data_IF_232653633610
#
_entry.id   IF_232653633610
#
_cell.length_a   1.000
_cell.length_b   1.000
_cell.length_c   1.000
_cell.angle_alpha   90.00
_cell.angle_beta   90.00
_cell.angle_gamma   90.00
#
_symmetry.space_group_name_H-M   'P 1'
#
loop_
_entity.id
_entity.type
_entity.pdbx_description
1 polymer ?
#
# COMPACT_ATOMS: atom_id res chain seq x y z
N UNK A 1 34.39 7.88 61.28
CA UNK A 1 34.56 8.84 59.96
C UNK A 1 33.01 8.70 59.18
N UNK A 2 32.30 9.66 59.04
CA UNK A 2 31.41 10.07 58.03
C UNK A 2 30.08 9.16 58.33
N UNK A 3 28.67 9.89 58.65
CA UNK A 3 27.98 11.24 58.34
C UNK A 3 27.47 11.71 57.18
N UNK A 4 26.49 11.40 56.73
CA UNK A 4 25.66 12.41 55.91
C UNK A 4 24.01 11.62 55.94
N UNK A 5 23.38 12.10 55.81
CA UNK A 5 21.78 12.80 56.33
C UNK A 5 21.53 12.88 54.66
N UNK A 6 20.11 13.16 54.48
CA UNK A 6 19.34 14.08 54.50
C UNK A 6 17.70 13.64 54.26
N UNK A 7 16.71 13.41 55.15
CA UNK A 7 15.30 13.46 54.98
C UNK A 7 14.67 14.77 54.42
N UNK A 8 13.66 14.76 53.68
CA UNK A 8 12.71 15.92 53.42
C UNK A 8 12.64 17.47 52.82
N UNK A 9 12.68 17.54 52.45
CA UNK A 9 12.34 19.20 52.06
C UNK A 9 11.04 18.91 50.84
N UNK A 10 10.08 19.71 51.59
CA UNK A 10 8.95 20.27 50.83
C UNK A 10 9.18 20.79 49.34
N UNK A 11 8.62 20.55 49.01
CA UNK A 11 8.53 21.18 47.78
C UNK A 11 6.80 21.57 47.54
N UNK A 12 6.82 23.02 47.87
CA UNK A 12 5.77 24.20 47.88
C UNK A 12 5.10 23.90 46.00
N UNK A 13 3.69 23.64 45.84
CA UNK A 13 3.06 24.16 45.13
C UNK A 13 3.12 25.19 43.84
N UNK A 14 3.15 24.90 42.60
CA UNK A 14 3.12 25.47 41.59
C UNK A 14 2.05 24.28 40.82
N UNK A 15 0.86 24.89 40.66
CA UNK A 15 -0.01 24.03 40.17
C UNK A 15 -0.05 24.75 38.55
N UNK A 16 -0.01 24.23 37.58
CA UNK A 16 -0.17 25.18 36.13
C UNK A 16 -1.92 25.77 35.74
N UNK A 17 -1.43 26.89 35.11
CA UNK A 17 -2.85 27.18 34.78
C UNK A 17 -4.50 26.56 34.03
N UNK A 18 -4.98 26.77 35.12
CA UNK A 18 -6.74 26.01 34.75
C UNK A 18 -6.95 26.70 33.20
N UNK A 19 -6.50 25.39 32.10
CA UNK A 19 -7.03 25.59 30.63
C UNK A 19 -8.72 25.56 30.66
N UNK A 20 -9.20 26.65 30.59
CA UNK A 20 -10.78 27.31 30.67
C UNK A 20 -10.89 26.69 28.39
N UNK A 21 -12.08 25.79 29.00
CA UNK A 21 -12.61 25.21 27.66
C UNK A 21 -13.39 26.44 26.92
N UNK A 22 -13.37 26.99 25.89
CA UNK A 22 -13.42 27.72 24.96
C UNK A 22 -14.55 27.18 24.33
N UNK A 23 -16.05 27.08 24.21
CA UNK A 23 -16.65 26.90 23.54
C UNK A 23 -17.31 27.66 22.55
N UNK A 24 -16.76 27.59 21.25
CA UNK A 24 -16.80 27.94 20.17
C UNK A 24 -17.39 26.27 19.46
N UNK A 25 -18.40 26.22 19.32
CA UNK A 25 -19.72 25.61 18.38
C UNK A 25 -18.21 25.18 16.89
N UNK A 26 -17.92 24.40 16.68
CA UNK A 26 -16.80 23.93 15.48
C UNK A 26 -18.05 23.98 14.40
N UNK A 27 -18.23 24.63 13.87
CA UNK A 27 -18.77 24.28 12.56
C UNK A 27 -18.75 23.05 11.96
N UNK A 28 -19.26 21.81 11.97
CA UNK A 28 -19.83 20.79 11.23
C UNK A 28 -19.41 21.22 9.83
N UNK A 29 -18.66 21.54 8.79
CA UNK A 29 -18.40 21.29 7.46
C UNK A 29 -18.98 20.14 7.30
N UNK A 30 -19.93 20.45 6.24
CA UNK A 30 -20.41 18.73 5.96
C UNK A 30 -18.88 18.69 5.04
N UNK A 31 -18.69 17.67 5.02
CA UNK A 31 -17.76 17.27 4.42
C UNK A 31 -18.51 16.26 3.32
N UNK A 32 -18.39 16.57 1.94
CA UNK A 32 -18.66 15.58 1.05
C UNK A 32 -18.01 13.86 1.48
N UNK A 33 -18.51 13.16 1.60
CA UNK A 33 -18.18 11.84 2.08
C UNK A 33 -17.66 10.88 0.59
N UNK A 34 -17.76 11.92 -0.53
CA UNK A 34 -17.39 11.59 -2.07
C UNK A 34 -15.75 11.11 -1.88
N UNK A 35 -15.03 12.10 -1.22
CA UNK A 35 -13.31 12.11 -1.84
C UNK A 35 -13.25 12.28 0.19
N UNK A 36 -11.73 11.87 0.09
CA UNK A 36 -10.73 11.62 1.27
C UNK A 36 -10.67 12.67 1.80
N UNK A 37 -10.52 13.15 2.87
CA UNK A 37 -9.81 15.08 3.04
C UNK A 37 -8.47 14.86 2.82
N UNK A 38 -8.08 15.48 2.01
CA UNK A 38 -6.46 15.53 1.45
C UNK A 38 -6.60 16.74 0.29
N UNK A 39 -5.37 17.42 0.54
CA UNK A 39 -4.79 18.91 -0.41
C UNK A 39 -4.81 17.94 -2.21
N UNK A 40 -5.02 17.60 -3.00
CA UNK A 40 -5.40 16.80 -4.17
C UNK A 40 -4.27 17.77 -4.86
N UNK A 41 -4.04 19.07 -5.07
CA UNK A 41 -3.02 20.29 -5.80
C UNK A 41 -1.76 19.53 -5.06
N UNK A 42 -1.34 19.35 -3.87
CA UNK A 42 -0.16 19.14 -3.21
C UNK A 42 0.61 17.82 -3.12
N UNK A 43 -0.46 16.71 -3.84
CA UNK A 43 0.00 15.22 -3.94
C UNK A 43 1.28 15.36 -4.76
N UNK A 44 2.22 14.67 -3.99
CA UNK A 44 3.39 14.06 -4.30
C UNK A 44 3.29 12.76 -4.70
N UNK A 45 4.84 12.15 -4.75
CA UNK A 45 5.09 10.63 -5.33
C UNK A 45 4.89 9.99 -3.78
N UNK A 46 4.33 10.66 -2.67
CA UNK A 46 4.45 9.93 -1.35
C UNK A 46 3.70 9.20 -0.87
N UNK A 47 3.75 8.29 -0.30
CA UNK A 47 2.83 6.82 0.09
C UNK A 47 2.11 7.48 1.59
N UNK A 48 0.51 7.83 1.02
CA UNK A 48 -0.46 7.92 1.52
C UNK A 48 -1.04 7.11 1.96
N UNK A 49 -1.16 6.49 2.89
CA UNK A 49 -1.86 5.01 3.14
C UNK A 49 -3.55 5.25 2.99
N UNK A 50 -4.00 4.32 2.32
CA UNK A 50 -5.14 4.28 2.12
C UNK A 50 -6.03 3.44 2.77
N UNK A 51 -7.47 3.69 3.26
CA UNK A 51 -8.16 2.82 4.34
C UNK A 51 -7.93 1.70 3.96
N UNK A 52 -7.87 0.85 3.01
CA UNK A 52 -7.40 -0.79 3.06
C UNK A 52 -7.09 -0.90 2.14
N UNK A 53 -6.84 -2.36 2.32
CA UNK A 53 -5.91 -3.42 0.99
C UNK A 53 -6.36 -4.58 1.01
N UNK A 54 -5.90 -5.35 -0.26
CA UNK A 54 -6.68 -6.68 -0.71
C UNK A 54 -5.85 -7.66 0.11
N UNK A 55 -5.72 -8.97 0.36
CA UNK A 55 -4.74 -9.62 0.79
C UNK A 55 -5.33 -10.80 0.09
N UNK A 56 -4.64 -12.08 -0.75
CA UNK A 56 -4.79 -13.57 -0.75
C UNK A 56 -3.58 -13.89 -0.15
N UNK A 57 -3.75 -15.68 -0.08
CA UNK A 57 -2.68 -16.15 0.04
C UNK A 57 -2.88 -17.72 -1.02
N UNK A 58 -1.81 -18.10 -1.23
CA UNK A 58 -1.56 -19.36 -2.00
C UNK A 58 -0.47 -20.17 -1.29
N UNK A 59 -0.56 -21.86 -1.14
CA UNK A 59 0.54 -22.71 -0.65
C UNK A 59 1.13 -22.75 -1.94
N UNK A 60 2.77 -23.18 -1.94
CA UNK A 60 2.89 -24.04 -3.39
C UNK A 60 2.36 -24.87 -3.56
N UNK A 61 1.98 -25.07 -5.23
CA UNK A 61 1.30 -26.11 -5.83
C UNK A 61 -0.25 -26.20 -5.96
N UNK A 62 -0.58 -25.08 -5.06
CA UNK A 62 -1.60 -24.49 -5.09
C UNK A 62 -2.30 -23.56 -5.89
N UNK A 63 -3.83 -23.03 -6.08
CA UNK A 63 -4.55 -22.55 -7.15
C UNK A 63 -4.78 -20.76 -5.97
N UNK A 64 -4.49 -19.65 -6.26
CA UNK A 64 -5.31 -18.66 -5.38
C UNK A 64 -7.08 -18.64 -6.12
N UNK A 65 -7.60 -18.73 -4.47
CA UNK A 65 -9.16 -19.07 -4.77
C UNK A 65 -9.79 -18.24 -4.10
N UNK A 66 -9.19 -17.56 -3.25
CA UNK A 66 -10.14 -16.32 -2.09
C UNK A 66 -9.53 -15.75 -1.97
N UNK A 67 -9.16 -13.81 -1.55
CA UNK A 67 -8.86 -12.98 -1.51
C UNK A 67 -9.80 -12.36 -0.46
N UNK A 68 -9.46 -10.95 0.68
CA UNK A 68 -10.13 -10.20 0.97
C UNK A 68 -9.62 -8.69 1.50
N UNK A 69 -10.33 -8.04 1.65
CA UNK A 69 -10.66 -7.12 1.69
C UNK A 69 -10.39 -6.72 2.90
N UNK A 70 -8.91 -5.85 3.55
CA UNK A 70 -8.51 -5.88 5.33
C UNK A 70 -7.85 -4.08 5.32
N UNK A 71 -7.96 -3.52 6.32
CA UNK A 71 -7.94 -2.44 7.02
C UNK A 71 -5.98 -2.60 6.49
N UNK A 72 -5.47 -1.31 6.14
CA UNK A 72 -3.87 -1.07 5.58
C UNK A 72 -3.20 -1.26 6.36
N UNK A 73 -2.05 -1.99 6.62
CA UNK A 73 -1.28 -2.44 7.56
C UNK A 73 -0.15 -2.73 7.27
N UNK A 74 0.65 -3.06 8.23
CA UNK A 74 1.93 -3.62 7.95
C UNK A 74 1.89 -5.33 7.76
N UNK A 75 2.96 -5.92 6.99
CA UNK A 75 2.41 -7.63 7.31
C UNK A 75 3.59 -8.05 7.78
N UNK A 76 3.14 -9.04 8.71
CA UNK A 76 4.01 -10.21 9.28
C UNK A 76 4.94 -11.20 8.34
N UNK A 77 6.39 -11.01 8.36
CA UNK A 77 7.22 -12.08 7.58
C UNK A 77 7.84 -12.78 8.48
N UNK A 78 8.30 -13.81 8.21
CA UNK A 78 9.16 -14.83 8.54
C UNK A 78 10.95 -14.37 8.19
N UNK A 79 11.57 -14.28 8.76
CA UNK A 79 12.81 -13.72 9.11
C UNK A 79 13.63 -14.57 7.66
N UNK A 80 13.03 -15.85 7.64
CA UNK A 80 13.66 -17.22 6.53
C UNK A 80 12.88 -17.31 5.59
N UNK A 81 12.47 -15.81 5.21
CA UNK A 81 11.49 -16.06 4.14
C UNK A 81 12.52 -15.56 2.84
N UNK A 82 12.15 -16.53 1.70
CA UNK A 82 12.94 -16.30 0.10
C UNK A 82 13.16 -14.76 -0.55
N UNK A 83 12.04 -13.90 -0.09
CA UNK A 83 11.65 -12.60 -0.26
C UNK A 83 12.68 -11.94 0.12
N UNK A 84 12.79 -12.09 1.28
CA UNK A 84 13.86 -11.48 2.46
C UNK A 84 15.86 -11.88 2.05
N UNK A 85 15.70 -13.03 1.73
CA UNK A 85 16.94 -13.52 1.72
C UNK A 85 17.54 -13.81 0.24
N UNK A 86 16.39 -14.12 -0.93
CA UNK A 86 16.50 -14.47 -1.97
C UNK A 86 16.45 -13.74 -3.24
N UNK A 87 15.39 -12.40 -2.70
CA UNK A 87 14.28 -11.16 -3.92
C UNK A 87 13.38 -12.56 -4.24
N UNK A 88 12.68 -13.54 -4.01
CA UNK A 88 11.59 -13.74 -4.91
C UNK A 88 10.73 -13.48 -4.08
N UNK A 89 10.41 -12.48 -5.62
CA UNK A 89 9.02 -11.65 -5.46
C UNK A 89 8.87 -10.95 -6.63
N UNK A 90 7.58 -10.47 -6.88
CA UNK A 90 7.54 -9.52 -7.88
C UNK A 90 6.41 -8.33 -7.40
N UNK A 91 6.25 -7.19 -8.74
CA UNK A 91 5.28 -6.32 -8.31
C UNK A 91 5.05 -6.09 -9.58
N UNK A 92 3.60 -5.35 -9.60
CA UNK A 92 2.49 -4.48 -10.65
C UNK A 92 2.71 -3.09 -10.40
N UNK A 93 1.93 -2.17 -11.69
CA UNK A 93 1.85 -1.11 -11.39
C UNK A 93 0.70 -0.44 -12.10
N UNK A 94 -0.12 -0.24 -11.93
CA UNK A 94 -1.85 0.51 -12.47
C UNK A 94 -1.85 1.84 -11.47
N UNK A 95 -2.70 2.38 -12.22
CA UNK A 95 -3.76 3.69 -12.28
C UNK A 95 -5.15 3.83 -11.92
N UNK A 96 -5.84 3.96 -11.34
CA UNK A 96 -7.51 4.15 -11.52
C UNK A 96 -7.33 5.84 -11.87
N UNK A 97 -8.16 6.14 -12.67
CA UNK A 97 -8.26 7.41 -13.15
C UNK A 97 -9.99 7.58 -12.51
N UNK A 98 -10.54 9.18 -12.31
CA UNK A 98 -11.73 9.46 -12.06
C UNK A 98 -12.32 10.09 -13.28
N UNK A 99 -13.01 9.79 -14.20
CA UNK A 99 -13.81 10.54 -14.91
C UNK A 99 -14.57 12.13 -14.60
N UNK A 100 -14.93 12.85 -15.65
CA UNK A 100 -15.64 14.14 -15.34
C UNK A 100 -16.86 13.49 -14.92
N UNK A 101 -17.53 12.67 -15.17
CA UNK A 101 -18.91 11.60 -15.16
C UNK A 101 -18.78 10.68 -14.28
N UNK A 102 -17.99 11.20 -13.45
CA UNK A 102 -17.60 9.98 -11.75
C UNK A 102 -17.37 8.50 -11.96
N UNK A 103 -17.40 8.21 -13.23
CA UNK A 103 -17.08 6.67 -13.52
C UNK A 103 -15.46 6.35 -13.13
N UNK A 104 -15.05 5.40 -13.06
CA UNK A 104 -13.79 4.98 -12.46
C UNK A 104 -13.09 4.02 -13.64
N UNK A 105 -12.11 4.16 -14.15
CA UNK A 105 -11.47 3.46 -14.88
C UNK A 105 -9.96 3.07 -14.55
N UNK A 106 -9.69 1.80 -15.11
CA UNK A 106 -8.28 1.39 -14.54
C UNK A 106 -8.17 0.74 -16.05
N UNK A 107 -6.50 1.56 -16.82
CA UNK A 107 -6.07 1.30 -18.07
C UNK A 107 -5.92 -0.30 -17.92
N UNK A 108 -6.22 -0.88 -18.75
CA UNK A 108 -5.70 -2.03 -19.53
C UNK A 108 -4.77 -3.19 -18.24
N UNK A 109 -6.07 -3.08 -17.39
CA UNK A 109 -5.17 -4.40 -16.29
C UNK A 109 -4.88 -6.02 -16.55
N UNK A 110 -5.70 -6.45 -17.70
CA UNK A 110 -5.18 -8.02 -17.73
C UNK A 110 -3.52 -8.20 -18.14
N UNK A 111 -3.48 -6.61 -18.66
CA UNK A 111 -1.85 -7.05 -19.90
C UNK A 111 -0.64 -6.94 -18.32
N UNK A 112 -1.22 -6.03 -16.95
CA UNK A 112 -0.67 -6.17 -15.87
C UNK A 112 -0.56 -7.77 -15.24
N UNK A 113 -1.88 -8.17 -15.11
CA UNK A 113 -2.32 -9.77 -14.66
C UNK A 113 -0.98 -10.75 -15.56
N UNK A 114 -1.55 -10.62 -16.71
CA UNK A 114 -0.21 -11.71 -17.99
C UNK A 114 1.28 -11.31 -17.24
N UNK A 115 1.32 -9.74 -17.02
CA UNK A 115 3.16 -9.42 -17.35
C UNK A 115 3.38 -10.51 -15.83
N UNK A 116 2.74 -9.75 -14.48
CA UNK A 116 3.01 -10.47 -13.11
C UNK A 116 3.13 -12.53 -13.66
N UNK A 117 1.54 -13.05 -14.24
CA UNK A 117 2.35 -14.56 -14.20
C UNK A 117 3.54 -14.89 -15.23
N UNK A 118 3.90 -13.90 -16.11
CA UNK A 118 5.25 -14.79 -16.61
C UNK A 118 6.43 -14.39 -16.00
N UNK A 119 6.26 -12.97 -15.05
CA UNK A 119 6.87 -13.06 -13.99
C UNK A 119 7.49 -14.05 -12.44
N UNK A 120 6.02 -14.37 -12.15
CA UNK A 120 6.35 -15.41 -11.38
C UNK A 120 6.58 -17.12 -12.10
N UNK A 121 6.14 -17.18 -13.33
CA UNK A 121 6.70 -18.61 -14.24
C UNK A 121 8.38 -18.24 -13.77
N UNK A 122 9.08 -16.97 -13.88
CA UNK A 122 10.30 -17.12 -13.69
C UNK A 122 11.16 -17.25 -12.62
N UNK A 123 10.03 -16.37 -11.40
CA UNK A 123 10.71 -17.19 -10.46
C UNK A 123 10.11 -18.04 -9.47
N UNK A 124 9.25 -19.15 -10.09
CA UNK A 124 8.94 -20.19 -9.88
C UNK A 124 8.37 -20.17 -8.87
N UNK A 125 7.10 -19.41 -9.28
CA UNK A 125 5.72 -18.95 -8.02
C UNK A 125 5.06 -19.21 -8.49
N UNK A 126 4.06 -19.63 -7.61
CA UNK A 126 2.37 -19.68 -7.68
C UNK A 126 1.75 -17.96 -8.33
N UNK A 127 1.35 -18.11 -9.75
CA UNK A 127 0.51 -16.89 -9.70
C UNK A 127 -0.81 -17.13 -9.47
N UNK A 128 -1.52 -15.66 -9.29
CA UNK A 128 -3.36 -15.60 -9.44
C UNK A 128 -3.10 -15.75 -11.30
N UNK A 129 -4.56 -16.08 -11.40
CA UNK A 129 -5.19 -16.00 -12.55
C UNK A 129 -5.12 -14.93 -13.20
N UNK A 130 -5.84 -14.52 -14.53
CA UNK A 130 -5.96 -13.16 -15.40
C UNK A 130 -7.26 -12.59 -14.18
N UNK A 131 -7.83 -13.54 -14.19
CA UNK A 131 -9.30 -12.83 -13.77
C UNK A 131 -9.09 -12.44 -12.32
N UNK A 132 -8.68 -13.62 -11.54
CA UNK A 132 -8.79 -13.32 -10.10
C UNK A 132 -7.85 -11.64 -9.86
N UNK A 133 -6.53 -11.64 -10.00
CA UNK A 133 -5.83 -10.72 -10.25
C UNK A 133 -6.96 -9.23 -10.82
N UNK A 134 -7.51 -9.39 -11.49
CA UNK A 134 -7.97 -8.17 -12.46
C UNK A 134 -9.31 -7.93 -11.17
N UNK A 135 -10.11 -9.28 -10.45
CA UNK A 135 -10.98 -8.95 -9.52
C UNK A 135 -10.80 -8.09 -8.21
N UNK A 136 -9.52 -8.44 -7.90
CA UNK A 136 -9.15 -8.23 -6.57
C UNK A 136 -8.47 -6.44 -7.03
N UNK A 137 -7.84 -6.32 -8.22
CA UNK A 137 -7.58 -4.60 -8.42
C UNK A 137 -8.76 -3.86 -8.52
N UNK A 138 -9.99 -4.51 -9.56
CA UNK A 138 -11.61 -4.23 -9.20
C UNK A 138 -12.25 -3.32 -7.45
N UNK A 139 -11.84 -4.70 -6.45
CA UNK A 139 -12.08 -4.67 -5.00
C UNK A 139 -11.26 -3.64 -4.62
N UNK A 140 -10.24 -3.61 -5.05
CA UNK A 140 -9.02 -2.68 -4.34
C UNK A 140 -9.48 -1.52 -4.52
N UNK A 141 -9.89 -1.38 -5.70
CA UNK A 141 -10.43 0.35 -6.50
C UNK A 141 -11.65 0.37 -5.76
N UNK A 142 -12.64 -0.34 -5.70
CA UNK A 142 -14.00 -0.22 -5.08
C UNK A 142 -13.67 0.26 -3.37
N UNK A 143 -13.28 -0.44 -2.38
CA UNK A 143 -12.87 -0.24 -1.35
C UNK A 143 -12.20 1.16 -0.96
N UNK A 144 -10.88 1.69 -1.47
CA UNK A 144 -10.65 2.96 -1.60
C UNK A 144 -11.23 3.97 -2.82
N UNK A 145 -12.63 3.63 -3.07
CA UNK A 145 -13.39 4.61 -4.06
C UNK A 145 -13.14 6.29 -3.74
N UNK A 146 -13.33 6.62 -2.19
CA UNK A 146 -13.00 8.26 -1.51
C UNK A 146 -11.84 8.96 -2.03
N UNK A 147 -10.49 7.78 -2.45
CA UNK A 147 -9.25 7.71 -2.37
C UNK A 147 -8.61 8.24 -3.68
N UNK A 148 -9.76 8.18 -5.03
CA UNK A 148 -8.94 8.32 -6.42
C UNK A 148 -9.71 9.64 -6.53
N UNK A 149 -8.46 10.52 -6.57
CA UNK A 149 -8.22 12.17 -7.20
C UNK A 149 -9.45 12.38 -8.09
N UNK A 150 -10.48 13.55 -7.62
CA UNK A 150 -10.99 14.08 -8.44
C UNK A 150 -10.44 14.34 -10.21
N UNK A 151 -10.77 14.81 -11.33
CA UNK A 151 -10.73 14.98 -12.70
C UNK A 151 -10.15 16.00 -12.70
N UNK A 152 -8.72 15.76 -13.37
CA UNK A 152 -7.49 16.20 -13.43
C UNK A 152 -6.69 16.52 -12.54
N UNK A 153 -6.77 15.96 -11.22
CA UNK A 153 -6.16 16.42 -10.17
C UNK A 153 -4.93 14.71 -9.79
N UNK A 154 -4.65 14.09 -10.80
CA UNK A 154 -4.12 12.97 -10.26
C UNK A 154 -4.61 11.52 -10.95
N UNK A 155 -4.53 11.18 -10.22
CA UNK A 155 -4.86 8.89 -10.14
C UNK A 155 -4.87 8.36 -9.06
N UNK A 156 -5.45 7.22 -8.66
CA UNK A 156 -5.06 6.30 -7.80
C UNK A 156 -4.16 5.21 -8.18
N UNK A 157 -2.74 5.13 -7.95
CA UNK A 157 -1.90 4.15 -7.81
C UNK A 157 -2.20 3.02 -6.95
N UNK A 158 -2.31 1.88 -7.66
CA UNK A 158 -2.66 0.76 -7.22
C UNK A 158 -1.27 -0.14 -7.64
N UNK A 159 -0.69 -0.74 -6.18
CA UNK A 159 0.25 -1.93 -6.46
C UNK A 159 -0.15 -3.21 -5.73
N UNK A 160 -0.07 -4.08 -6.80
CA UNK A 160 -0.27 -5.39 -6.58
C UNK A 160 1.43 -6.19 -6.20
N UNK A 161 1.66 -6.78 -5.36
CA UNK A 161 3.06 -7.43 -5.04
C UNK A 161 2.38 -8.98 -4.74
N UNK A 162 3.29 -9.59 -5.36
CA UNK A 162 3.45 -11.58 -5.23
C UNK A 162 4.64 -11.61 -4.58
N UNK A 163 4.81 -11.92 -3.19
CA UNK A 163 5.86 -12.53 -2.44
C UNK A 163 6.02 -14.33 -1.89
N UNK A 164 7.29 -14.06 -2.05
CA UNK A 164 7.91 -15.69 -1.58
C UNK A 164 7.79 -14.90 0.03
N UNK A 165 6.95 -16.63 0.78
CA UNK A 165 7.29 -16.03 2.20
C UNK A 165 7.03 -17.67 2.79
N UNK A 166 7.16 -17.56 4.10
CA UNK A 166 7.45 -18.67 4.77
C UNK A 166 8.77 -19.06 5.27
N UNK A 167 8.84 -20.00 6.26
CA UNK A 167 10.36 -20.06 6.70
C UNK A 167 10.91 -21.37 5.47
N UNK A 168 11.93 -20.88 4.55
CA UNK A 168 12.81 -21.24 4.11
C UNK A 168 13.87 -21.52 4.01
N UNK A 169 15.07 -22.06 4.28
CA UNK A 169 16.59 -21.61 4.45
C UNK A 169 17.06 -22.09 3.19
N UNK A 170 16.42 -23.71 2.96
CA UNK A 170 16.76 -23.93 1.78
C UNK A 170 17.09 -22.85 0.59
N UNK A 171 17.74 -22.88 -1.02
CA UNK A 171 17.31 -22.53 -2.06
C UNK A 171 16.43 -23.40 -3.03
N UNK A 172 15.20 -23.25 -2.68
CA UNK A 172 13.85 -23.78 -3.38
C UNK A 172 12.94 -22.70 -3.01
N UNK A 173 11.87 -22.87 -4.23
CA UNK A 173 10.68 -21.81 -3.97
C UNK A 173 10.18 -21.74 -2.65
N UNK A 174 9.69 -20.59 -2.41
CA UNK A 174 8.49 -20.35 -1.03
C UNK A 174 7.84 -21.46 -0.99
N UNK A 175 6.93 -22.09 0.24
CA UNK A 175 5.93 -22.77 0.63
C UNK A 175 4.90 -22.16 0.68
N UNK A 176 4.87 -20.55 0.75
CA UNK A 176 3.33 -19.71 0.50
C UNK A 176 3.58 -18.35 -0.26
N UNK A 177 2.51 -17.75 -0.63
CA UNK A 177 2.80 -17.20 -1.71
C UNK A 177 1.52 -15.72 -1.29
N UNK A 178 2.19 -15.19 -0.29
CA UNK A 178 1.20 -13.81 -0.65
C UNK A 178 0.90 -12.73 -1.40
N UNK A 179 -0.25 -12.60 -1.84
CA UNK A 179 -0.61 -12.00 -3.22
C UNK A 179 -1.07 -10.32 -2.35
N UNK A 180 -1.02 -9.02 -2.76
CA UNK A 180 -1.77 -8.23 -1.91
C UNK A 180 -1.81 -6.95 -2.70
N UNK A 181 -2.37 -6.03 -2.36
CA UNK A 181 -2.76 -5.35 -3.09
C UNK A 181 -2.74 -3.68 -2.02
N UNK A 182 -2.28 -2.55 -2.24
CA UNK A 182 -2.25 -1.62 -1.60
C UNK A 182 -2.62 -0.49 -2.88
N UNK A 183 -3.29 0.80 -2.43
CA UNK A 183 -3.26 1.78 -3.27
C UNK A 183 -2.70 2.80 -2.87
N UNK A 184 -2.48 4.28 -3.26
CA UNK A 184 -1.93 5.19 -3.19
C UNK A 184 -2.88 6.32 -4.04
N UNK A 185 -2.66 7.76 -3.59
CA UNK A 185 -3.29 8.55 -4.40
C UNK A 185 -2.12 9.36 -4.61
N UNK A 186 -1.82 9.44 -5.87
CA UNK A 186 -0.75 10.19 -6.59
C UNK A 186 -1.42 11.72 -7.61
N UNK A 187 -0.32 12.66 -7.67
CA UNK A 187 -0.55 13.77 -8.26
C UNK A 187 -0.21 13.40 -9.72
N UNK A 188 -0.14 14.11 -10.81
CA UNK A 188 0.43 14.68 -11.60
C UNK A 188 1.77 14.23 -12.09
N UNK A 189 2.46 13.68 -12.35
CA UNK A 189 4.30 13.67 -12.28
C UNK A 189 5.01 14.79 -13.17
N UNK A 190 4.42 15.16 -13.48
CA UNK A 190 5.19 16.36 -14.21
C UNK A 190 5.78 17.64 -13.18
N UNK A 191 5.93 17.29 -12.29
CA UNK A 191 5.98 17.95 -10.93
C UNK A 191 7.89 17.51 -10.24
N UNK A 192 7.83 16.19 -10.59
CA UNK A 192 9.19 15.94 -9.28
C UNK A 192 9.66 15.09 -10.28
N UNK A 193 11.31 15.72 -10.46
CA UNK A 193 12.13 14.73 -10.79
C UNK A 193 12.96 14.08 -9.69
N UNK A 194 12.86 12.56 -9.87
CA UNK A 194 13.55 11.44 -9.09
C UNK A 194 14.89 10.80 -9.37
N UNK A 195 15.72 10.36 -8.43
CA UNK A 195 17.09 9.79 -8.74
C UNK A 195 16.31 8.57 -8.49
N UNK A 196 16.13 7.61 -9.81
CA UNK A 196 15.99 6.63 -9.56
C UNK A 196 17.05 5.41 -9.16
N UNK A 197 16.81 4.66 -7.58
CA UNK A 197 17.92 3.89 -7.21
C UNK A 197 17.41 2.28 -8.32
N UNK A 198 18.57 1.96 -9.38
CA UNK A 198 17.84 0.97 -10.06
C UNK A 198 18.26 -0.13 -9.26
N UNK A 199 17.02 -0.83 -8.41
CA UNK A 199 17.18 -2.48 -8.24
C UNK A 199 16.58 -3.26 -9.21
N UNK A 200 17.30 -3.92 -9.93
CA UNK A 200 17.38 -4.28 -10.82
C UNK A 200 16.17 -5.92 -10.73
N UNK A 201 15.05 -5.24 -10.44
CA UNK A 201 13.66 -6.17 -10.83
C UNK A 201 13.19 -6.28 -12.29
N UNK A 202 13.38 -6.91 -13.49
CA UNK A 202 12.82 -6.90 -14.52
C UNK A 202 11.34 -6.58 -14.77
N UNK A 203 11.09 -5.40 -15.15
CA UNK A 203 9.96 -5.68 -16.15
C UNK A 203 10.03 -4.96 -17.23
N UNK A 204 10.47 -5.57 -18.41
CA UNK A 204 10.17 -5.43 -19.41
C UNK A 204 9.79 -4.50 -20.04
N UNK A 205 10.34 -2.92 -20.08
CA UNK A 205 9.41 -1.80 -21.09
C UNK A 205 9.64 -2.22 -22.57
N UNK A 206 8.30 -3.03 -22.72
CA UNK A 206 8.19 -3.21 -24.36
C UNK A 206 8.86 -1.99 -24.95
N UNK A 207 9.50 -1.13 -25.16
CA UNK A 207 10.14 -0.63 -26.57
C UNK A 207 9.78 -0.87 -27.80
N UNK A 208 8.66 -1.06 -28.43
CA UNK A 208 8.99 -1.18 -29.69
C UNK A 208 9.60 0.08 -30.59
N UNK A 209 10.42 -0.64 -31.51
CA UNK A 209 10.79 0.49 -32.36
C UNK A 209 9.97 0.51 -34.15
#
# INVERSE_FOLDING_TARGET
LQASLYTSLLCFLCLPPSVQPSSSPLRISEGDDKYANVKWEELGFSLIPTDCMYVAKCRQGESFTEGKIVPYGDISISPCSPILNYGQGLFEGLKAYRTEDDRILIFRPHENALRMQDGAERLCMASPSVEFFVEAVKQTVIANKKWVPPPGKGALYIRPLLIGSGANLGVAPAPEYPFLIYASPVGDYHKVSFCVAAAGFTTRKHIFY
#
